data_IF_959141544104
#
_entry.id   IF_959141544104
#
_cell.length_a   1.000
_cell.length_b   1.000
_cell.length_c   1.000
_cell.angle_alpha   90.00
_cell.angle_beta   90.00
_cell.angle_gamma   90.00
#
_symmetry.space_group_name_H-M   'P 1'
#
loop_
_entity.id
_entity.type
_entity.pdbx_description
1 polymer ?
#
# COMPACT_ATOMS: atom_id res chain seq x y z
N UNK A 1 2.10 -12.21 -26.94
CA UNK A 1 1.48 -13.44 -25.43
C UNK A 1 1.51 -12.45 -24.27
N UNK A 2 0.99 -11.90 -23.65
CA UNK A 2 0.33 -11.23 -22.44
C UNK A 2 1.30 -11.85 -21.35
N UNK A 3 1.82 -10.43 -20.28
CA UNK A 3 2.20 -11.20 -19.36
C UNK A 3 1.48 -11.67 -18.40
N UNK A 4 1.95 -12.86 -17.59
CA UNK A 4 1.01 -13.37 -16.34
C UNK A 4 1.53 -13.22 -15.40
N UNK A 5 0.29 -13.33 -14.25
CA UNK A 5 0.80 -13.58 -12.96
C UNK A 5 2.38 -14.46 -12.35
N UNK A 6 2.36 -15.50 -13.24
CA UNK A 6 3.38 -16.22 -12.91
C UNK A 6 5.19 -15.51 -13.11
N UNK A 7 5.28 -14.63 -14.02
CA UNK A 7 6.48 -13.81 -14.91
C UNK A 7 6.28 -12.83 -13.39
N UNK A 8 5.54 -12.60 -12.60
CA UNK A 8 5.97 -11.38 -11.50
C UNK A 8 5.35 -11.78 -10.13
N UNK A 9 5.20 -12.66 -9.96
CA UNK A 9 4.67 -13.17 -8.48
C UNK A 9 6.23 -13.55 -7.41
N UNK A 10 5.73 -13.28 -6.43
CA UNK A 10 7.15 -13.44 -5.54
C UNK A 10 6.84 -14.76 -5.23
N UNK A 11 7.85 -15.50 -5.26
CA UNK A 11 7.54 -17.13 -4.77
C UNK A 11 7.94 -17.43 -3.31
N UNK A 12 7.65 -18.36 -2.65
CA UNK A 12 8.06 -18.47 -1.44
C UNK A 12 7.41 -17.07 -0.49
N UNK A 13 5.99 -16.75 -0.52
CA UNK A 13 5.48 -16.01 0.09
C UNK A 13 5.15 -15.76 1.79
N UNK A 14 5.67 -14.98 2.13
CA UNK A 14 5.46 -14.87 3.92
C UNK A 14 4.24 -15.31 4.13
N UNK A 15 3.69 -16.65 4.63
CA UNK A 15 2.39 -16.33 5.49
C UNK A 15 2.28 -16.53 6.94
N UNK A 16 1.08 -16.94 7.26
CA UNK A 16 0.45 -16.91 8.63
C UNK A 16 -0.59 -18.01 8.78
N UNK A 17 -1.01 -19.26 9.62
CA UNK A 17 -1.83 -19.80 9.93
C UNK A 17 -2.68 -19.32 10.52
N UNK A 18 -4.06 -19.61 10.36
CA UNK A 18 -5.14 -19.09 10.88
C UNK A 18 -5.55 -19.27 12.18
N UNK A 19 -4.61 -20.42 12.91
CA UNK A 19 -4.74 -20.15 14.15
C UNK A 19 -3.35 -19.50 15.11
N UNK A 20 -2.56 -18.66 14.45
CA UNK A 20 -1.43 -18.20 14.79
C UNK A 20 -2.17 -16.51 15.79
N UNK A 21 -1.95 -15.83 16.26
CA UNK A 21 -2.13 -14.73 17.20
C UNK A 21 -1.70 -13.50 16.04
N UNK A 22 -2.65 -12.80 16.21
CA UNK A 22 -2.70 -11.64 14.60
C UNK A 22 -1.75 -10.37 15.21
N UNK A 23 -1.04 -10.79 16.45
CA UNK A 23 0.32 -10.07 16.82
C UNK A 23 1.61 -11.02 16.11
N UNK A 24 1.41 -12.27 15.55
CA UNK A 24 2.06 -12.54 14.57
C UNK A 24 2.37 -12.53 13.79
N UNK A 25 0.76 -12.19 12.89
CA UNK A 25 0.95 -11.74 11.82
C UNK A 25 1.60 -10.01 11.15
N UNK A 26 1.45 -9.30 12.14
CA UNK A 26 1.98 -7.94 12.52
C UNK A 26 3.40 -7.82 12.29
N UNK A 27 4.42 -9.08 13.12
CA UNK A 27 5.48 -9.09 13.04
C UNK A 27 5.93 -9.55 11.92
N UNK A 28 5.19 -9.95 11.26
CA UNK A 28 5.50 -10.55 9.95
C UNK A 28 5.18 -9.57 8.80
N UNK A 29 4.52 -8.82 9.15
CA UNK A 29 4.15 -7.25 8.06
C UNK A 29 5.05 -6.60 8.27
N UNK A 30 5.84 -6.03 9.60
CA UNK A 30 6.85 -5.08 9.99
C UNK A 30 7.99 -5.53 9.28
N UNK A 31 8.53 -6.58 10.20
CA UNK A 31 9.50 -7.14 9.64
C UNK A 31 9.99 -7.27 8.50
N UNK A 32 9.23 -7.91 7.32
CA UNK A 32 9.53 -7.89 5.91
C UNK A 32 9.04 -6.86 5.02
N UNK A 33 8.70 -5.86 5.59
CA UNK A 33 7.75 -4.24 5.07
C UNK A 33 6.48 -4.69 3.65
N UNK A 34 5.94 -5.62 4.37
CA UNK A 34 4.58 -6.01 3.45
C UNK A 34 3.29 -5.94 3.65
N UNK A 35 2.43 -5.62 2.76
CA UNK A 35 1.35 -4.92 3.12
C UNK A 35 -0.20 -5.66 3.48
N UNK A 36 0.58 -7.26 2.87
CA UNK A 36 -0.42 -8.08 3.63
C UNK A 36 0.24 -9.41 3.71
N UNK A 37 -0.78 -10.41 4.25
CA UNK A 37 -0.03 -11.76 3.83
C UNK A 37 -0.89 -12.90 3.78
N UNK A 38 -0.97 -13.83 2.89
CA UNK A 38 -2.00 -15.54 2.78
C UNK A 38 -2.03 -15.21 4.60
N UNK A 39 -3.53 -15.67 4.81
CA UNK A 39 -4.18 -17.04 5.79
C UNK A 39 -3.96 -18.16 5.55
N UNK A 40 -3.12 -19.21 5.96
CA UNK A 40 -3.56 -20.41 5.98
C UNK A 40 -4.14 -21.63 6.75
N UNK A 41 -4.87 -22.38 6.41
CA UNK A 41 -5.86 -23.62 7.29
C UNK A 41 -3.92 -25.05 7.47
N UNK A 42 -4.64 -25.88 8.31
CA UNK A 42 -3.69 -26.49 8.70
C UNK A 42 -2.89 -27.38 7.58
N UNK A 43 -3.90 -27.15 6.39
CA UNK A 43 -3.67 -28.38 5.37
C UNK A 43 -3.15 -27.36 4.32
N UNK A 44 -2.37 -26.27 4.67
CA UNK A 44 -1.53 -25.50 3.60
C UNK A 44 -2.68 -24.75 2.54
N UNK A 45 -3.55 -24.56 2.67
CA UNK A 45 -4.64 -23.75 1.66
C UNK A 45 -4.79 -22.56 2.12
N UNK A 46 -5.19 -21.92 1.39
CA UNK A 46 -5.24 -20.28 1.59
C UNK A 46 -6.66 -20.25 2.11
N UNK A 47 -7.12 -19.44 3.08
CA UNK A 47 -8.09 -19.28 3.93
C UNK A 47 -8.68 -17.81 3.82
N UNK A 48 -7.54 -17.04 3.32
CA UNK A 48 -7.81 -15.27 3.27
C UNK A 48 -6.65 -14.44 3.24
N UNK A 49 -6.78 -13.14 3.42
CA UNK A 49 -5.42 -12.70 3.84
C UNK A 49 -5.62 -11.40 5.04
N UNK A 50 -4.71 -11.42 5.89
CA UNK A 50 -4.01 -9.95 6.58
C UNK A 50 -3.69 -8.84 6.01
N UNK A 51 -4.21 -7.85 6.38
CA UNK A 51 -3.34 -6.31 5.60
C UNK A 51 -2.44 -5.62 6.84
N UNK A 52 -2.32 -4.71 6.54
CA UNK A 52 -1.20 -3.73 7.36
C UNK A 52 -2.30 -2.76 8.03
N UNK A 53 -3.66 -2.66 7.28
CA UNK A 53 -4.58 -2.49 7.77
C UNK A 53 -4.90 -2.56 8.90
N UNK A 54 -5.53 -3.75 8.81
CA UNK A 54 -5.79 -4.82 9.94
C UNK A 54 -4.53 -4.72 11.56
N UNK A 55 -3.71 -4.14 10.81
CA UNK A 55 -2.82 -3.91 12.03
C UNK A 55 -3.03 -2.80 12.62
N UNK A 56 -3.25 -1.79 11.73
CA UNK A 56 -3.82 -0.59 12.70
C UNK A 56 -4.75 -0.35 13.53
N UNK A 57 -5.99 -1.26 13.62
CA UNK A 57 -7.05 -2.00 14.11
C UNK A 57 -6.38 -2.15 16.17
N UNK A 58 -5.34 -2.92 15.87
CA UNK A 58 -4.46 -3.56 17.12
C UNK A 58 -3.80 -2.25 17.75
N UNK A 59 -4.32 -2.14 18.51
CA UNK A 59 -3.97 -0.95 19.87
C UNK A 59 -3.03 -1.87 20.87
N UNK A 60 -3.31 -3.12 21.44
CA UNK A 60 -2.77 -4.01 22.41
C UNK A 60 -1.51 -4.50 21.98
N UNK A 61 -0.08 -4.50 22.62
CA UNK A 61 0.88 -5.26 22.31
C UNK A 61 0.59 -6.92 22.72
N UNK A 62 -0.83 -7.27 23.80
CA UNK A 62 -0.66 -9.02 23.76
C UNK A 62 -2.47 -8.49 23.31
N UNK A 63 -2.79 -10.00 22.25
CA UNK A 63 -4.30 -9.94 22.06
C UNK A 63 -4.14 -11.54 21.68
N UNK A 64 -5.20 -12.06 22.63
CA UNK A 64 -5.31 -13.44 22.26
C UNK A 64 -6.33 -13.71 20.77
N UNK A 65 -6.37 -12.60 20.41
CA UNK A 65 -7.33 -13.07 18.97
C UNK A 65 -6.56 -13.58 18.04
N UNK A 66 -6.96 -14.62 17.36
CA UNK A 66 -6.13 -15.12 15.98
C UNK A 66 -6.52 -14.48 14.72
N UNK A 67 -5.65 -14.87 13.49
CA UNK A 67 -5.70 -13.84 12.12
C UNK A 67 -6.85 -14.50 11.89
N UNK A 68 -7.81 -15.62 11.94
CA UNK A 68 -9.34 -15.84 11.66
C UNK A 68 -9.88 -14.91 12.17
N UNK A 69 -10.20 -14.20 13.33
CA UNK A 69 -10.85 -12.88 13.37
C UNK A 69 -10.75 -11.42 12.72
N UNK A 70 -9.50 -11.80 12.04
CA UNK A 70 -8.89 -10.24 11.03
C UNK A 70 -9.78 -11.08 9.18
N UNK A 71 -9.38 -12.31 9.66
CA UNK A 71 -9.47 -12.90 7.80
C UNK A 71 -10.56 -12.31 6.98
N UNK A 72 -10.11 -11.20 5.92
CA UNK A 72 -11.14 -10.77 4.49
C UNK A 72 -10.85 -12.42 3.36
N UNK A 73 -12.01 -11.96 2.80
CA UNK A 73 -11.90 -13.46 1.87
C UNK A 73 -11.23 -12.75 0.46
N UNK A 74 -10.48 -12.92 0.25
CA UNK A 74 -9.79 -12.08 -0.98
C UNK A 74 -9.38 -13.26 -2.20
N UNK A 75 -9.86 -12.75 -3.24
CA UNK A 75 -9.45 -13.18 -4.73
C UNK A 75 -8.77 -14.21 -5.00
N UNK A 76 -8.73 -14.99 -5.46
CA UNK A 76 -7.22 -15.88 -5.84
C UNK A 76 -7.36 -15.54 -7.55
N UNK A 77 -5.84 -15.92 -7.40
CA UNK A 77 -5.14 -16.01 -9.18
C UNK A 77 -4.26 -16.81 -9.25
N UNK A 78 -4.31 -17.62 -10.23
CA UNK A 78 -3.46 -18.59 -10.68
C UNK A 78 -1.98 -18.33 -11.34
N UNK A 79 -1.20 -19.14 -12.00
CA UNK A 79 0.25 -18.59 -12.34
C UNK A 79 -0.37 -18.25 -14.01
N UNK A 80 -1.24 -18.45 -14.15
CA UNK A 80 -2.09 -18.35 -15.77
C UNK A 80 -3.16 -17.01 -16.25
N UNK A 81 -2.82 -16.12 -14.32
CA UNK A 81 -4.12 -15.46 -14.66
C UNK A 81 -3.02 -14.20 -15.52
N UNK A 82 -3.78 -13.21 -16.64
CA UNK A 82 -3.19 -12.30 -16.90
C UNK A 82 -2.80 -11.18 -16.17
N UNK A 83 -1.52 -10.42 -16.01
CA UNK A 83 -1.81 -9.01 -15.41
C UNK A 83 -2.57 -8.18 -15.53
N UNK A 84 -3.39 -8.03 -16.63
CA UNK A 84 -4.49 -7.17 -16.56
C UNK A 84 -5.75 -7.86 -15.79
N UNK A 85 -6.11 -9.03 -15.77
CA UNK A 85 -7.26 -9.23 -14.77
C UNK A 85 -6.50 -8.75 -13.46
N UNK A 86 -5.30 -8.90 -12.62
CA UNK A 86 -4.42 -9.07 -11.54
C UNK A 86 -5.28 -7.69 -11.47
N UNK A 87 -4.63 -6.78 -11.75
CA UNK A 87 -4.93 -5.00 -11.86
C UNK A 87 -6.30 -4.87 -11.70
N UNK A 88 -6.96 -5.37 -12.60
CA UNK A 88 -8.57 -5.03 -12.26
C UNK A 88 -9.41 -5.60 -11.46
N UNK A 89 -8.81 -6.28 -10.62
CA UNK A 89 -8.98 -7.04 -9.31
C UNK A 89 -8.33 -6.27 -7.96
N UNK A 90 -7.14 -5.17 -8.30
CA UNK A 90 -6.51 -4.61 -7.36
C UNK A 90 -7.38 -3.07 -7.51
N UNK A 91 -7.43 -3.05 -9.03
CA UNK A 91 -8.41 -1.51 -8.82
C UNK A 91 -9.77 -1.42 -8.56
N UNK A 92 -10.73 -2.82 -8.46
CA UNK A 92 -12.24 -2.71 -8.39
C UNK A 92 -11.89 -2.99 -6.77
N UNK A 93 -11.63 -3.29 -6.11
CA UNK A 93 -11.82 -3.91 -4.49
C UNK A 93 -10.42 -3.52 -3.22
N UNK A 94 -9.58 -2.65 -3.91
CA UNK A 94 -8.56 -1.96 -3.12
C UNK A 94 -7.77 -3.18 -2.10
N UNK A 95 -7.63 -4.27 -2.79
CA UNK A 95 -6.96 -5.34 -2.32
C UNK A 95 -5.04 -4.82 -2.30
N UNK A 96 -4.29 -5.33 -1.01
CA UNK A 96 -3.25 -5.45 -0.55
C UNK A 96 -2.09 -6.11 -1.11
N UNK A 97 -2.66 -7.17 -1.53
CA UNK A 97 -2.56 -8.35 -2.37
C UNK A 97 -3.23 -9.38 -2.72
N UNK A 98 -2.92 -10.20 -3.64
CA UNK A 98 -3.65 -11.13 -3.94
C UNK A 98 -2.80 -12.40 -3.88
N UNK A 99 -3.07 -13.81 -3.31
CA UNK A 99 -2.79 -15.09 -3.62
C UNK A 99 -2.91 -15.91 -4.62
N UNK A 100 -1.78 -16.16 -4.84
CA UNK A 100 -1.61 -17.16 -6.47
C UNK A 100 -1.33 -18.37 -5.82
N UNK A 101 -2.59 -18.87 -6.72
CA UNK A 101 -2.73 -20.49 -6.28
C UNK A 101 -2.72 -21.70 -6.99
N UNK A 102 -2.40 -22.99 -7.05
CA UNK A 102 -2.10 -23.99 -7.85
C UNK A 102 -3.34 -24.03 -8.83
N UNK A 103 -4.38 -24.11 -8.32
CA UNK A 103 -6.58 -23.77 -8.51
C UNK A 103 -7.11 -23.24 -7.58
N UNK A 104 -8.09 -22.73 -8.09
CA UNK A 104 -9.47 -22.39 -7.06
C UNK A 104 -9.75 -23.17 -6.12
N UNK A 105 -9.99 -24.46 -6.34
CA UNK A 105 -10.42 -25.64 -5.94
C UNK A 105 -8.97 -26.68 -5.08
N UNK A 106 -8.43 -26.16 -5.11
CA UNK A 106 -7.17 -26.51 -4.55
C UNK A 106 -6.79 -25.78 -3.61
N UNK A 107 -6.35 -24.62 -3.87
CA UNK A 107 -6.51 -23.27 -3.35
C UNK A 107 -4.94 -23.57 -2.26
N UNK A 108 -3.96 -24.35 -2.96
CA UNK A 108 -2.62 -24.44 -2.29
C UNK A 108 -1.74 -23.06 -2.69
N UNK A 109 -1.32 -22.72 -2.14
CA UNK A 109 -0.54 -21.12 -2.30
C UNK A 109 0.65 -21.29 -2.91
N UNK A 110 1.03 -20.78 -3.91
CA UNK A 110 1.87 -21.20 -4.63
C UNK A 110 3.16 -19.60 -4.37
N UNK A 111 2.12 -18.35 -4.31
CA UNK A 111 3.02 -17.18 -4.70
C UNK A 111 2.08 -15.50 -3.60
N UNK A 112 1.99 -14.48 -3.90
CA UNK A 112 1.41 -13.77 -4.05
C UNK A 112 2.11 -12.72 -4.87
N UNK A 113 1.02 -11.98 -5.26
CA UNK A 113 1.56 -10.53 -6.23
C UNK A 113 0.19 -9.70 -5.79
N UNK A 114 1.52 -8.60 -5.68
CA UNK A 114 0.89 -7.04 -5.04
C UNK A 114 0.96 -5.77 -6.15
N UNK A 115 0.45 -4.59 -6.30
CA UNK A 115 0.29 -3.64 -6.90
C UNK A 115 1.63 -2.92 -7.17
N UNK A 116 2.66 -3.61 -6.31
CA UNK A 116 3.95 -3.12 -6.55
C UNK A 116 4.98 -4.29 -7.94
N UNK A 117 4.58 -5.36 -7.64
CA UNK A 117 4.69 -6.06 -8.60
C UNK A 117 4.52 -5.87 -10.16
N UNK A 118 2.78 -5.56 -10.02
CA UNK A 118 2.61 -5.07 -11.56
C UNK A 118 3.23 -4.30 -12.05
N UNK A 119 3.14 -3.02 -10.94
CA UNK A 119 3.52 -1.69 -11.35
C UNK A 119 5.40 -1.42 -11.67
N UNK A 120 6.31 -2.61 -11.22
CA UNK A 120 7.65 -2.78 -11.66
C UNK A 120 7.59 -3.68 -13.14
N UNK A 121 6.22 -3.68 -13.67
CA UNK A 121 5.77 -4.23 -14.76
C UNK A 121 5.24 -3.69 -16.11
N UNK A 122 4.87 -2.70 -15.88
CA UNK A 122 4.33 -1.69 -16.71
C UNK A 122 5.21 -1.37 -17.52
N UNK A 123 4.37 -0.65 -18.85
CA UNK A 123 5.33 -0.32 -20.07
C UNK A 123 4.62 1.37 -19.60
N UNK A 124 5.89 2.03 -19.26
CA UNK A 124 5.25 3.46 -19.20
C UNK A 124 4.86 4.18 -20.73
N UNK A 125 5.48 4.18 -21.28
CA UNK A 125 5.12 4.35 -23.09
C UNK A 125 3.48 4.16 -23.26
N UNK A 126 2.83 3.21 -22.43
CA UNK A 126 1.09 3.22 -22.54
C UNK A 126 0.78 4.20 -21.75
N UNK A 127 1.08 5.73 -21.10
CA UNK A 127 1.26 6.23 -20.44
C UNK A 127 1.35 7.99 -21.60
N UNK A 128 1.81 7.82 -22.63
CA UNK A 128 1.62 8.39 -23.60
C UNK A 128 0.95 9.76 -23.57
N UNK A 129 0.96 11.16 -23.88
CA UNK A 129 -0.39 11.91 -23.60
C UNK A 129 -0.86 12.06 -22.15
N UNK A 130 -0.90 11.09 -21.27
CA UNK A 130 -1.61 11.76 -20.28
C UNK A 130 -0.48 12.22 -19.13
N UNK A 131 -1.17 13.36 -18.23
CA UNK A 131 -0.80 14.49 -17.10
C UNK A 131 -0.96 13.95 -15.80
N UNK A 132 0.21 14.25 -14.82
CA UNK A 132 -0.27 14.04 -13.71
C UNK A 132 -1.43 14.71 -13.15
N UNK A 133 -1.93 15.91 -13.52
CA UNK A 133 -3.32 16.18 -13.49
C UNK A 133 -4.44 15.60 -13.92
N UNK A 134 -3.95 14.98 -14.93
CA UNK A 134 -5.45 13.98 -15.18
C UNK A 134 -5.69 12.49 -13.88
N UNK A 135 -4.67 12.19 -13.16
CA UNK A 135 -4.20 11.33 -12.53
C UNK A 135 -4.60 10.99 -10.97
N UNK A 136 -3.88 12.84 -10.46
CA UNK A 136 -3.69 12.50 -9.38
C UNK A 136 -5.09 12.64 -9.01
N UNK A 137 -5.07 12.23 -7.52
CA UNK A 137 -5.56 12.56 -5.85
C UNK A 137 -5.87 14.18 -6.38
N UNK A 138 -6.89 15.05 -5.92
CA UNK A 138 -7.25 16.22 -5.62
C UNK A 138 -6.85 16.46 -4.25
N UNK A 139 -6.65 17.81 -3.67
CA UNK A 139 -7.08 18.03 -2.15
C UNK A 139 -6.75 17.25 -1.27
N UNK A 140 -5.20 16.37 -1.15
CA UNK A 140 -5.01 15.36 -0.31
C UNK A 140 -4.68 15.74 0.83
N UNK A 141 -5.75 14.70 1.81
CA UNK A 141 -5.34 15.17 3.01
C UNK A 141 -4.04 15.16 3.70
N UNK A 142 -3.63 16.37 4.49
CA UNK A 142 -2.50 16.72 5.10
C UNK A 142 -1.85 16.58 6.43
N UNK A 143 -0.93 16.58 7.08
CA UNK A 143 -0.86 16.35 8.16
C UNK A 143 0.48 17.73 8.49
N UNK A 144 0.65 17.94 9.68
CA UNK A 144 1.89 19.01 9.77
C UNK A 144 3.25 18.62 10.66
N UNK A 145 4.09 18.37 10.71
CA UNK A 145 5.60 17.70 11.48
C UNK A 145 5.16 17.96 13.01
N UNK A 146 4.55 18.51 13.42
CA UNK A 146 4.57 18.48 15.38
C UNK A 146 3.17 18.21 15.13
N UNK A 147 1.90 17.86 14.30
CA UNK A 147 1.02 16.34 14.44
C UNK A 147 1.27 15.16 15.16
N UNK A 148 0.50 14.72 16.30
CA UNK A 148 0.65 13.69 16.69
C UNK A 148 0.32 12.48 15.99
N UNK A 149 1.12 11.52 15.54
CA UNK A 149 1.08 10.19 14.79
C UNK A 149 -0.48 9.79 14.98
N UNK A 150 -0.76 9.72 16.54
CA UNK A 150 -1.85 9.17 16.30
C UNK A 150 -3.07 9.83 15.51
N UNK A 151 -3.05 11.31 15.43
CA UNK A 151 -4.13 12.22 14.31
C UNK A 151 -4.09 11.33 12.96
N UNK A 152 -2.91 11.05 12.53
CA UNK A 152 -2.09 10.36 11.43
C UNK A 152 -2.77 9.50 11.42
N UNK A 153 -2.90 8.08 11.99
CA UNK A 153 -3.06 7.21 12.54
C UNK A 153 -4.57 6.79 12.52
N UNK A 154 -5.25 7.45 13.25
CA UNK A 154 -6.67 7.44 12.50
C UNK A 154 -7.39 8.20 11.47
N UNK A 155 -6.98 9.30 11.04
CA UNK A 155 -7.06 9.68 9.95
C UNK A 155 -6.28 8.81 8.49
N UNK A 156 -5.73 7.69 8.40
CA UNK A 156 -5.48 6.33 7.57
C UNK A 156 -6.70 5.41 8.21
N UNK A 157 -7.29 4.91 9.33
CA UNK A 157 -8.25 4.48 9.45
C UNK A 157 -9.09 4.39 8.83
N UNK A 158 -9.24 6.13 8.89
CA UNK A 158 -10.83 6.48 8.41
C UNK A 158 -10.85 6.63 7.22
N UNK A 159 -10.04 6.42 6.14
CA UNK A 159 -9.84 6.53 4.84
C UNK A 159 -8.74 5.48 3.89
N UNK A 160 -9.03 5.41 3.07
CA UNK A 160 -8.21 4.53 1.93
C UNK A 160 -7.04 5.57 1.69
N UNK A 161 -6.54 6.46 2.70
CA UNK A 161 -5.00 6.91 1.94
C UNK A 161 -3.69 5.56 3.10
N UNK A 162 -2.54 5.75 2.31
CA UNK A 162 -1.66 5.26 2.58
C UNK A 162 -0.65 5.51 3.62
N UNK A 163 -0.40 6.93 2.75
CA UNK A 163 0.13 8.06 2.41
C UNK A 163 -0.29 9.72 2.70
N UNK A 164 -0.19 10.13 3.78
CA UNK A 164 -0.34 11.70 3.54
C UNK A 164 1.21 12.62 3.51
N UNK A 165 0.82 13.65 2.97
CA UNK A 165 1.86 14.63 2.60
C UNK A 165 1.79 15.46 3.85
N UNK A 166 3.32 15.90 4.20
CA UNK A 166 3.50 16.53 5.68
C UNK A 166 3.71 17.93 4.98
N UNK A 167 2.77 19.21 5.24
CA UNK A 167 3.21 20.42 5.12
C UNK A 167 3.43 21.18 6.04
N UNK A 168 4.23 22.61 6.01
CA UNK A 168 4.94 23.30 6.23
C UNK A 168 3.58 24.16 7.36
N UNK A 169 3.78 25.31 8.12
CA UNK A 169 2.63 26.06 8.31
C UNK A 169 2.18 26.93 7.31
N UNK A 170 3.03 26.92 6.17
CA UNK A 170 2.47 28.05 5.06
C UNK A 170 1.86 27.03 3.81
N UNK A 171 1.46 25.73 4.23
CA UNK A 171 0.79 24.63 3.50
C UNK A 171 1.57 24.27 2.38
N UNK A 172 3.29 24.37 2.33
CA UNK A 172 4.19 23.73 1.55
C UNK A 172 4.54 22.66 1.69
N UNK A 173 4.57 21.69 0.63
CA UNK A 173 4.62 20.12 1.20
C UNK A 173 6.20 20.22 1.20
N UNK A 174 6.60 19.26 2.77
CA UNK A 174 8.28 19.25 3.44
C UNK A 174 8.65 17.47 3.80
N UNK A 175 7.37 16.91 3.66
CA UNK A 175 7.84 15.85 3.90
C UNK A 175 6.56 14.49 3.76
N UNK A 176 6.71 13.45 3.97
CA UNK A 176 5.42 12.53 3.78
C UNK A 176 5.72 11.37 4.82
N UNK A 177 4.33 10.78 5.37
CA UNK A 177 3.85 9.84 6.31
C UNK A 177 3.50 8.75 5.88
N UNK A 178 3.55 7.73 6.16
CA UNK A 178 3.05 6.49 5.56
C UNK A 178 2.35 5.90 6.29
N UNK A 179 1.49 4.29 6.20
CA UNK A 179 0.90 3.35 7.30
C UNK A 179 2.73 2.90 7.61
N UNK A 180 3.28 2.35 6.99
CA UNK A 180 4.50 1.99 7.02
C UNK A 180 5.86 2.33 7.77
N UNK A 181 5.36 3.68 7.92
CA UNK A 181 6.35 4.40 8.73
C UNK A 181 6.13 4.57 10.18
N UNK A 182 4.53 4.01 9.80
CA UNK A 182 4.39 4.17 11.83
C UNK A 182 4.05 3.06 11.86
N UNK A 183 4.01 1.72 11.51
CA UNK A 183 4.20 0.47 11.46
C UNK A 183 5.51 0.13 11.71
N UNK A 184 6.42 0.36 11.08
CA UNK A 184 8.14 0.42 11.37
C UNK A 184 8.86 0.67 12.26
N UNK A 185 8.23 1.68 13.37
CA UNK A 185 8.45 2.25 14.32
C UNK A 185 7.82 1.47 15.70
N UNK A 186 6.45 0.50 15.23
CA UNK A 186 5.63 0.33 16.70
C UNK A 186 5.08 2.05 17.18
N UNK A 187 5.38 2.82 16.37
CA UNK A 187 5.45 4.05 17.55
C UNK A 187 3.77 4.94 17.83
N UNK A 188 3.36 4.21 17.06
CA UNK A 188 1.46 4.50 17.37
C UNK A 188 0.98 3.97 18.66
N UNK A 189 1.60 2.94 19.21
CA UNK A 189 1.45 1.98 20.03
C UNK A 189 1.83 2.48 21.62
N UNK A 190 3.20 2.72 21.28
CA UNK A 190 3.80 3.36 22.34
C UNK A 190 3.24 4.66 23.02
N UNK A 191 2.75 5.71 22.01
CA UNK A 191 2.14 6.53 22.12
C UNK A 191 0.76 6.24 23.34
N UNK A 192 0.11 4.93 23.26
CA UNK A 192 -1.07 4.71 24.09
C UNK A 192 -0.68 4.55 25.59
N UNK A 193 0.53 3.92 25.76
CA UNK A 193 0.90 3.43 27.03
C UNK A 193 2.11 4.91 27.60
N UNK A 194 2.82 5.36 27.11
CA UNK A 194 3.44 6.58 27.60
C UNK A 194 3.07 8.23 27.15
N UNK A 195 3.24 9.00 28.21
CA UNK A 195 3.42 10.17 28.20
C UNK A 195 3.79 11.14 26.70
N UNK A 196 4.62 10.75 26.30
CA UNK A 196 5.46 11.09 24.89
C UNK A 196 4.95 10.86 23.72
N UNK A 197 3.87 12.16 23.27
CA UNK A 197 3.02 12.32 22.21
C UNK A 197 4.20 12.25 20.49
N UNK A 198 4.49 10.83 20.19
CA UNK A 198 5.42 11.17 18.89
C UNK A 198 4.67 11.58 18.09
N UNK A 199 5.43 12.76 17.17
CA UNK A 199 5.54 13.57 16.70
C UNK A 199 6.05 13.05 14.96
N UNK A 200 4.88 13.53 14.32
CA UNK A 200 4.96 12.93 12.84
C UNK A 200 6.80 13.31 11.84
N UNK A 201 6.81 14.64 12.51
CA UNK A 201 8.47 15.06 12.13
C UNK A 201 9.28 13.91 12.80
N UNK A 202 9.26 13.27 13.72
CA UNK A 202 10.16 11.97 13.83
C UNK A 202 10.01 10.45 13.18
N UNK A 203 8.83 10.46 12.37
CA UNK A 203 8.48 9.82 11.25
C UNK A 203 8.93 9.91 9.82
N UNK A 204 8.25 11.08 9.36
CA UNK A 204 8.34 11.38 7.84
C UNK A 204 9.49 11.05 7.58
N UNK A 205 9.34 11.00 6.13
CA UNK A 205 10.85 10.90 5.58
C UNK A 205 11.09 12.29 4.28
N UNK A 206 12.10 12.79 4.21
CA UNK A 206 12.58 13.95 3.74
C UNK A 206 13.66 13.52 2.73
N UNK A 207 13.57 14.87 1.74
CA UNK A 207 12.58 15.96 1.22
C UNK A 207 11.44 14.96 0.48
N UNK A 208 10.75 15.89 -0.20
CA UNK A 208 9.40 14.94 -0.57
C UNK A 208 9.83 15.58 -2.05
N UNK A 209 9.77 14.42 -3.00
CA UNK A 209 9.51 13.97 -4.27
C UNK A 209 8.23 14.74 -4.90
N UNK A 210 8.06 16.09 -5.78
CA UNK A 210 6.97 16.85 -6.15
C UNK A 210 7.42 16.87 -7.72
N UNK A 211 6.44 16.88 -8.70
CA UNK A 211 6.26 17.43 -9.93
C UNK A 211 5.21 18.08 -10.36
N UNK A 212 5.01 19.14 -11.40
CA UNK A 212 3.58 19.93 -11.82
C UNK A 212 2.18 19.18 -12.07
N UNK A 213 1.50 19.54 -12.15
CA UNK A 213 0.23 19.06 -12.73
C UNK A 213 0.15 18.99 -14.32
N UNK A 214 1.12 19.35 -14.93
CA UNK A 214 1.17 19.80 -16.24
C UNK A 214 2.15 18.57 -16.51
N UNK A 215 2.71 18.19 -15.74
CA UNK A 215 4.27 16.71 -15.95
C UNK A 215 3.33 15.29 -16.34
N UNK A 216 4.32 15.03 -17.28
CA UNK A 216 3.73 13.92 -17.89
C UNK A 216 3.82 12.69 -16.82
N UNK A 217 2.52 11.99 -17.10
CA UNK A 217 2.44 10.99 -15.77
C UNK A 217 3.63 9.87 -16.44
N UNK A 218 3.70 9.66 -17.99
CA UNK A 218 5.28 8.81 -17.90
C UNK A 218 5.99 9.31 -16.81
N UNK A 219 6.46 10.04 -17.05
CA UNK A 219 7.89 10.58 -16.26
C UNK A 219 7.45 10.90 -14.78
N UNK A 220 6.68 10.75 -14.44
CA UNK A 220 5.82 10.23 -12.79
C UNK A 220 6.16 8.87 -12.71
N UNK A 221 5.76 8.13 -13.34
CA UNK A 221 6.03 6.49 -13.35
C UNK A 221 7.22 6.21 -13.11
N UNK A 222 8.23 6.85 -14.61
CA UNK A 222 9.64 6.50 -14.23
C UNK A 222 10.51 7.07 -12.97
N UNK A 223 10.28 8.23 -12.47
CA UNK A 223 10.42 8.62 -11.74
C UNK A 223 10.19 7.83 -10.33
N UNK A 224 9.60 7.26 -9.90
CA UNK A 224 8.72 6.19 -8.83
C UNK A 224 9.48 4.51 -9.47
N UNK A 225 9.81 4.27 -10.19
CA UNK A 225 10.59 3.32 -10.68
C UNK A 225 12.13 3.80 -10.32
N UNK A 226 12.65 4.66 -10.74
CA UNK A 226 13.99 5.05 -10.70
C UNK A 226 14.60 5.28 -9.28
N UNK A 227 13.61 5.97 -8.54
CA UNK A 227 13.77 6.19 -6.81
C UNK A 227 13.45 5.54 -5.81
N UNK A 228 12.37 4.37 -6.77
CA UNK A 228 11.76 3.26 -5.95
C UNK A 228 10.95 3.93 -4.63
N UNK A 229 10.06 4.61 -5.01
CA UNK A 229 8.90 5.44 -4.21
C UNK A 229 7.73 5.18 -4.53
N UNK A 230 7.14 4.80 -3.88
CA UNK A 230 5.48 4.68 -3.93
C UNK A 230 4.42 5.76 -4.28
N UNK A 231 3.92 6.97 -4.13
CA UNK A 231 4.11 8.14 -4.34
C UNK A 231 4.68 9.40 -4.34
N UNK A 232 4.26 10.45 -5.48
CA UNK A 232 4.76 11.86 -5.68
C UNK A 232 3.71 12.69 -5.16
N UNK A 233 3.94 14.06 -4.75
CA UNK A 233 2.82 14.85 -4.68
C UNK A 233 3.15 15.58 -6.33
N UNK A 234 2.07 16.28 -6.10
CA UNK A 234 1.63 17.49 -7.47
C UNK A 234 1.69 18.60 -7.08
N UNK A 235 2.58 19.64 -7.17
CA UNK A 235 2.44 20.85 -6.76
C UNK A 235 2.67 21.75 -7.50
N UNK A 236 2.07 23.05 -8.07
CA UNK A 236 1.81 24.35 -8.75
C UNK A 236 2.02 25.62 -7.85
N UNK A 237 2.86 26.64 -8.39
CA UNK A 237 3.25 27.74 -7.81
C UNK A 237 2.98 27.64 -6.68
N UNK A 238 3.40 26.54 -5.74
CA UNK A 238 4.44 26.45 -4.58
C UNK A 238 3.80 25.62 -3.57
N UNK A 239 1.96 25.25 -4.44
CA UNK A 239 0.90 24.77 -3.43
C UNK A 239 0.72 23.49 -4.10
N UNK A 240 0.34 22.65 -2.64
CA UNK A 240 -0.05 21.20 -3.08
C UNK A 240 -1.16 21.26 -3.22
N UNK A 241 -1.30 20.95 -4.84
CA UNK A 241 -2.82 20.55 -5.73
C UNK A 241 -3.49 18.99 -5.37
N UNK A 242 -1.94 17.91 -5.33
CA UNK A 242 -2.40 16.61 -5.35
C UNK A 242 -1.70 15.33 -5.29
N UNK A 243 -2.22 14.08 -4.99
CA UNK A 243 -0.72 13.01 -5.01
C UNK A 243 -0.86 12.10 -5.78
N UNK A 244 0.44 11.68 -6.60
CA UNK A 244 -0.06 10.61 -7.41
C UNK A 244 0.92 9.15 -6.53
N UNK A 245 0.22 7.81 -6.85
CA UNK A 245 0.76 6.47 -5.95
C UNK A 245 0.94 5.55 -7.63
N UNK A 246 1.90 4.45 -7.07
CA UNK A 246 1.95 3.56 -7.89
C UNK A 246 0.08 2.89 -8.45
N UNK A 247 -0.62 3.20 -7.44
CA UNK A 247 -2.27 3.04 -8.03
C UNK A 247 -2.58 3.41 -9.33
N UNK A 248 -2.90 5.18 -9.00
CA UNK A 248 -3.43 5.96 -9.69
C UNK A 248 -2.62 5.45 -11.31
N UNK A 249 -1.32 5.30 -11.22
CA UNK A 249 -0.24 4.78 -12.80
C UNK A 249 -1.31 3.57 -13.24
N UNK A 250 -1.36 2.26 -12.32
CA UNK A 250 -1.94 1.08 -12.71
C UNK A 250 -3.23 1.54 -13.32
N UNK A 251 -4.19 2.15 -12.67
CA UNK A 251 -5.32 2.18 -13.10
C UNK A 251 -5.44 3.63 -14.57
N UNK A 252 -4.39 4.09 -14.85
CA UNK A 252 -4.44 5.07 -15.75
C UNK A 252 -4.51 4.18 -16.94
N UNK A 253 -3.47 2.76 -16.94
CA UNK A 253 -3.15 1.63 -18.15
C UNK A 253 -4.41 0.71 -18.00
N UNK A 254 -4.88 0.27 -16.83
CA UNK A 254 -5.64 -1.18 -16.69
C UNK A 254 -7.27 -0.88 -16.60
N UNK A 255 -7.71 0.52 -16.06
CA UNK A 255 -8.51 1.46 -15.81
C UNK A 255 -9.67 0.82 -16.81
N UNK A 256 -10.68 0.64 -17.00
CA UNK A 256 -11.63 1.19 -17.99
C UNK A 256 -11.83 2.82 -17.83
N UNK A 257 -11.74 2.97 -19.52
CA UNK A 257 -11.83 4.85 -19.83
C UNK A 257 -13.24 5.41 -18.88
N UNK A 258 -13.27 6.22 -18.27
CA UNK A 258 -14.46 7.42 -18.56
C UNK A 258 -13.89 8.38 -19.35
#
# INVERSE_FOLDING_TARGET
MGVSVEDIMSKDPVSVEEGNFVTRARQLIRDNQLRGLPILSAEGRVVGIVTDRDMLRISSTRSNVTVSGFSVEAPLVTPKTEISEAAKLFISSNYAILPVVASSEDRRLLGVVSPIDIFKKIDPEKLAGKRAGDAMTRDPKTCTPQDPVTKVWDGMLDSDFTGMPVVDEKEKPVGMITRFDIIKTGGARVAKDTKDVMKVEKLMTTPLFSISSESSLRDAARMMLERDIGRITVVDDGKLVGIIDRFDVIKAIFGEGQ
#
